data_IF_427047302669
#
_entry.id   IF_427047302669
#
_cell.length_a   1.000
_cell.length_b   1.000
_cell.length_c   1.000
_cell.angle_alpha   90.00
_cell.angle_beta   90.00
_cell.angle_gamma   90.00
#
_symmetry.space_group_name_H-M   'P 1'
#
loop_
_entity.id
_entity.type
_entity.pdbx_description
1 polymer ?
#
# COMPACT_ATOMS: atom_id res chain seq x y z
N UNK A 1 10.99 13.19 -27.20
CA UNK A 1 9.12 13.02 -27.12
C UNK A 1 8.86 12.95 -26.02
N UNK A 2 8.98 13.29 -25.04
CA UNK A 2 8.63 12.78 -23.21
C UNK A 2 6.87 13.05 -23.67
N UNK A 3 6.12 11.73 -23.24
CA UNK A 3 4.52 11.44 -23.33
C UNK A 3 4.05 12.36 -21.47
N UNK A 4 3.04 13.40 -22.06
CA UNK A 4 2.28 13.82 -20.83
C UNK A 4 2.68 12.47 -19.80
N UNK A 5 3.26 13.29 -18.46
CA UNK A 5 3.19 12.48 -16.97
C UNK A 5 1.59 12.89 -17.12
N UNK A 6 0.42 12.12 -17.58
CA UNK A 6 -1.14 11.90 -16.96
C UNK A 6 -0.83 11.56 -15.19
N UNK A 7 -2.03 12.26 -14.30
CA UNK A 7 -2.26 11.87 -13.24
C UNK A 7 -2.83 10.58 -13.03
N UNK A 8 -2.18 9.69 -12.96
CA UNK A 8 -2.33 8.10 -12.73
C UNK A 8 -2.58 7.79 -11.19
N UNK A 9 -4.41 8.70 -10.78
CA UNK A 9 -4.63 8.13 -9.02
C UNK A 9 -4.92 6.23 -9.49
N UNK A 10 -4.13 5.73 -8.34
CA UNK A 10 -4.37 4.44 -7.68
C UNK A 10 -4.87 3.75 -6.39
N UNK A 11 -6.03 3.19 -6.73
CA UNK A 11 -6.88 2.76 -5.52
C UNK A 11 -5.73 1.74 -5.00
N UNK A 12 -5.61 1.33 -3.58
CA UNK A 12 -4.83 0.56 -2.78
C UNK A 12 -6.08 -0.85 -1.97
N UNK A 13 -6.30 -1.73 -1.91
CA UNK A 13 -7.36 -2.32 -0.94
C UNK A 13 -6.15 -3.61 -0.39
N UNK A 14 -6.54 -3.43 0.83
CA UNK A 14 -5.76 -4.79 2.00
C UNK A 14 -6.92 -5.40 2.23
N UNK A 15 -6.90 -6.91 2.19
CA UNK A 15 -8.33 -7.65 2.53
C UNK A 15 -7.44 -8.78 3.59
N UNK A 16 -7.64 -8.39 4.62
CA UNK A 16 -7.38 -9.51 5.98
C UNK A 16 -8.00 -10.91 5.45
N UNK A 17 -7.20 -11.99 5.35
CA UNK A 17 -7.57 -13.51 5.55
C UNK A 17 -7.80 -13.95 6.88
N UNK A 18 -7.43 -13.29 7.40
CA UNK A 18 -7.63 -14.13 9.07
C UNK A 18 -8.34 -13.16 9.83
N UNK A 19 -8.66 -13.90 11.21
CA UNK A 19 -9.11 -12.78 11.98
C UNK A 19 -7.92 -12.01 13.03
N UNK A 20 -8.59 -10.81 13.53
CA UNK A 20 -7.42 -9.76 13.97
C UNK A 20 -6.57 -10.15 14.80
N UNK A 21 -7.04 -11.34 15.28
CA UNK A 21 -6.38 -11.90 17.02
C UNK A 21 -5.23 -12.76 16.74
N UNK A 22 -5.28 -12.72 15.21
CA UNK A 22 -4.33 -13.70 14.38
C UNK A 22 -2.75 -12.98 14.02
N UNK A 23 -3.19 -12.03 13.47
CA UNK A 23 -1.98 -10.53 13.90
C UNK A 23 -1.66 -10.08 14.51
N UNK A 24 -2.26 -10.12 15.99
CA UNK A 24 -2.00 -9.88 17.06
C UNK A 24 -0.36 -10.77 17.59
N UNK A 25 -1.41 -11.68 17.93
CA UNK A 25 -0.60 -12.78 17.62
C UNK A 25 0.86 -13.29 17.53
N UNK A 26 0.96 -12.67 15.84
CA UNK A 26 1.70 -13.24 15.14
C UNK A 26 2.86 -12.49 14.77
N UNK A 27 2.35 -11.11 15.29
CA UNK A 27 3.07 -9.77 14.22
C UNK A 27 2.79 -8.64 15.68
N UNK A 28 2.64 -9.07 17.16
CA UNK A 28 2.40 -7.86 18.07
C UNK A 28 1.15 -6.90 17.56
N UNK A 29 0.87 -6.80 16.89
CA UNK A 29 -0.39 -5.71 16.47
C UNK A 29 -1.28 -6.24 15.46
N UNK A 30 -2.74 -6.15 16.05
CA UNK A 30 -3.69 -5.70 15.06
C UNK A 30 -4.07 -4.71 14.05
N UNK A 31 -2.95 -4.33 13.86
CA UNK A 31 -3.04 -3.01 12.77
C UNK A 31 -1.71 -3.63 11.84
N UNK A 32 -1.77 -5.02 11.74
CA UNK A 32 -0.73 -5.09 10.74
C UNK A 32 -0.75 -4.64 9.28
N UNK A 33 -2.25 -5.06 8.89
CA UNK A 33 -3.02 -4.67 7.73
C UNK A 33 -2.77 -3.16 6.99
N UNK A 34 -3.33 -2.23 8.18
CA UNK A 34 -2.84 -1.03 8.11
C UNK A 34 -1.57 -0.60 8.19
N UNK A 35 -0.75 -1.01 8.39
CA UNK A 35 1.08 -0.72 8.09
C UNK A 35 1.41 -1.38 6.87
N UNK A 36 0.49 -2.39 6.27
CA UNK A 36 0.93 -2.73 5.04
C UNK A 36 0.44 -1.99 3.99
N UNK A 37 -0.95 -1.10 3.73
CA UNK A 37 -1.49 -0.23 3.27
C UNK A 37 -0.65 1.05 3.19
N UNK A 38 -0.05 1.40 4.21
CA UNK A 38 0.77 2.72 4.01
C UNK A 38 1.84 2.24 3.28
N UNK A 39 3.19 1.12 3.21
CA UNK A 39 3.60 0.42 2.51
C UNK A 39 3.47 0.79 1.44
N UNK A 40 2.11 0.41 0.76
CA UNK A 40 1.75 0.39 -0.72
C UNK A 40 1.50 1.87 -1.23
N UNK A 41 0.64 2.49 -0.09
CA UNK A 41 0.84 4.07 -0.59
C UNK A 41 1.78 4.88 -1.15
N UNK A 42 3.07 4.35 -0.37
CA UNK A 42 4.11 4.55 0.05
C UNK A 42 4.85 4.51 -1.73
N UNK A 43 5.38 3.43 -1.77
CA UNK A 43 5.40 2.57 -3.11
C UNK A 43 4.59 3.45 -4.44
N UNK A 44 3.19 4.13 -4.37
CA UNK A 44 2.33 4.37 -5.22
C UNK A 44 3.13 6.05 -5.43
N UNK A 45 3.17 6.52 -4.07
CA UNK A 45 4.28 7.97 -4.24
C UNK A 45 5.49 7.87 -4.90
N UNK A 46 5.93 6.82 -5.03
CA UNK A 46 7.43 6.51 -5.72
C UNK A 46 7.44 6.34 -7.11
N UNK A 47 6.29 5.66 -7.43
CA UNK A 47 6.20 5.47 -9.15
C UNK A 47 5.66 6.64 -9.46
N UNK A 48 5.09 7.37 -9.47
CA UNK A 48 4.97 9.16 -10.16
C UNK A 48 6.70 9.66 -10.24
N UNK A 49 7.60 9.35 -9.59
CA UNK A 49 9.07 9.99 -9.89
C UNK A 49 9.49 8.60 -10.92
N UNK A 50 9.33 7.75 -10.74
CA UNK A 50 10.31 6.51 -11.36
C UNK A 50 9.89 6.37 -12.85
N UNK A 51 8.81 6.72 -13.37
CA UNK A 51 8.63 6.98 -14.61
C UNK A 51 8.31 8.33 -15.85
N UNK A 52 9.85 8.62 -15.58
CA UNK A 52 10.16 9.85 -16.73
C UNK A 52 11.74 9.54 -17.29
#
# INVERSE_FOLDING_TARGET
>A
MSDEIGHHCGIALVRLRKPLAYYEQKYGTPLWGFNQLFLLMEKQHIRGQDGA
#
